data_IF_606945950871
#
_entry.id   IF_606945950871
#
_cell.length_a   1.000
_cell.length_b   1.000
_cell.length_c   1.000
_cell.angle_alpha   90.00
_cell.angle_beta   90.00
_cell.angle_gamma   90.00
#
_symmetry.space_group_name_H-M   'P 1'
#
loop_
_entity.id
_entity.type
_entity.pdbx_description
1 polymer ?
#
# COMPACT_ATOMS: atom_id res chain seq x y z
N UNK A 1 -12.01 -28.39 27.08
CA UNK A 1 -12.79 -27.85 26.28
C UNK A 1 -11.63 -27.45 25.43
N UNK A 2 -11.02 -28.03 24.41
CA UNK A 2 -10.15 -27.43 23.24
C UNK A 2 -10.73 -26.76 22.58
N UNK A 3 -10.35 -25.22 22.70
CA UNK A 3 -10.78 -24.55 21.43
C UNK A 3 -10.23 -24.86 20.16
N UNK A 4 -11.13 -25.33 19.30
CA UNK A 4 -11.12 -25.44 17.99
C UNK A 4 -10.07 -24.30 17.34
N UNK A 5 -9.04 -24.41 16.90
CA UNK A 5 -8.89 -22.73 16.56
C UNK A 5 -9.04 -22.91 15.00
N UNK A 6 -9.84 -21.83 15.34
CA UNK A 6 -10.84 -21.41 13.96
C UNK A 6 -9.33 -21.25 12.73
N UNK A 7 -9.52 -21.94 11.75
CA UNK A 7 -8.65 -21.90 10.61
C UNK A 7 -8.47 -20.17 9.89
N UNK A 8 -7.64 -19.46 10.02
CA UNK A 8 -7.27 -18.06 10.14
C UNK A 8 -7.58 -18.08 8.01
N UNK A 9 -8.42 -17.89 7.56
CA UNK A 9 -8.80 -17.79 6.24
C UNK A 9 -8.29 -16.21 5.98
N UNK A 10 -7.92 -15.46 6.22
CA UNK A 10 -7.50 -14.20 6.35
C UNK A 10 -5.92 -13.88 6.76
N UNK A 11 -5.42 -12.97 5.67
CA UNK A 11 -4.11 -12.54 6.10
C UNK A 11 -3.88 -10.92 5.97
N UNK A 12 -2.81 -10.69 6.55
CA UNK A 12 -2.46 -9.15 6.28
C UNK A 12 -1.32 -9.17 5.65
N UNK A 13 -1.30 -8.69 4.66
CA UNK A 13 0.21 -8.55 4.17
C UNK A 13 0.58 -7.21 4.56
N UNK A 14 1.99 -6.71 4.58
CA UNK A 14 3.00 -5.70 5.27
C UNK A 14 3.76 -5.89 4.25
N UNK A 15 4.32 -4.02 4.28
CA UNK A 15 5.80 -4.05 3.67
C UNK A 15 6.28 -3.03 4.28
N UNK A 16 7.66 -3.30 4.80
CA UNK A 16 8.29 -2.62 5.67
C UNK A 16 9.36 -2.29 4.95
N UNK A 17 9.80 -0.78 4.70
CA UNK A 17 11.16 -0.47 4.29
C UNK A 17 11.90 0.49 5.06
N UNK A 18 12.93 0.52 5.86
CA UNK A 18 13.15 1.85 6.58
C UNK A 18 14.59 2.07 6.22
N UNK A 19 15.23 2.68 4.88
CA UNK A 19 16.29 3.17 4.60
C UNK A 19 17.20 3.72 5.81
N UNK A 20 16.56 4.92 5.93
CA UNK A 20 16.91 6.02 7.02
C UNK A 20 17.47 5.52 8.61
N UNK A 21 17.14 4.23 9.03
CA UNK A 21 16.97 3.63 10.37
C UNK A 21 15.95 4.22 11.41
N UNK A 22 14.93 4.94 10.46
CA UNK A 22 14.34 5.99 11.45
C UNK A 22 13.43 5.06 12.46
N UNK A 23 13.47 5.92 13.82
CA UNK A 23 12.79 5.04 15.41
C UNK A 23 11.33 4.72 14.91
N UNK A 24 11.00 6.17 14.73
CA UNK A 24 9.34 6.06 14.64
C UNK A 24 8.50 5.39 13.75
N UNK A 25 9.22 5.05 12.65
CA UNK A 25 8.63 3.84 11.97
C UNK A 25 8.69 2.77 12.44
N UNK A 26 9.87 2.48 13.14
CA UNK A 26 9.95 0.99 13.74
C UNK A 26 9.36 0.85 15.16
N UNK A 27 8.27 1.62 15.72
CA UNK A 27 7.81 1.84 16.66
C UNK A 27 6.20 1.94 16.16
N UNK A 28 5.90 2.59 15.04
CA UNK A 28 4.60 2.24 14.31
C UNK A 28 4.40 1.17 14.12
N UNK A 29 5.41 0.27 13.09
CA UNK A 29 5.33 -1.05 12.88
C UNK A 29 4.94 -1.96 13.84
N UNK A 30 5.96 -1.62 15.28
CA UNK A 30 5.82 -2.75 16.39
C UNK A 30 4.15 -2.40 17.07
N UNK A 31 3.52 -1.36 17.07
CA UNK A 31 1.97 -1.17 17.39
C UNK A 31 1.23 -1.80 16.75
N UNK A 32 1.24 -1.58 15.27
CA UNK A 32 0.42 -1.77 14.46
C UNK A 32 0.49 -3.67 14.43
N UNK A 33 1.17 -4.35 14.58
CA UNK A 33 1.43 -5.95 14.12
C UNK A 33 0.97 -6.06 16.03
N UNK A 34 1.46 -5.27 17.11
CA UNK A 34 0.36 -5.55 18.16
C UNK A 34 -1.15 -6.07 18.31
N UNK A 35 -1.78 -5.27 17.09
CA UNK A 35 -3.09 -4.72 16.95
C UNK A 35 -3.93 -5.73 16.11
N UNK A 36 -2.69 -6.73 15.53
CA UNK A 36 -3.25 -7.63 14.48
C UNK A 36 -3.23 -8.80 14.90
N UNK A 37 -1.98 -8.92 15.41
CA UNK A 37 -1.35 -10.55 16.28
C UNK A 37 -2.17 -11.67 16.64
N UNK A 38 -3.53 -11.37 17.15
CA UNK A 38 -4.53 -11.99 17.42
C UNK A 38 -5.71 -12.85 16.87
N UNK A 39 -5.45 -11.98 15.54
CA UNK A 39 -6.77 -12.05 14.98
C UNK A 39 -6.70 -12.37 13.22
N UNK A 40 -5.64 -12.80 12.83
CA UNK A 40 -4.99 -13.08 11.46
C UNK A 40 -4.08 -13.82 11.21
N UNK A 41 -3.45 -14.03 10.39
CA UNK A 41 -2.01 -14.41 9.58
C UNK A 41 -1.60 -13.21 9.14
N UNK A 42 -0.57 -12.86 9.35
CA UNK A 42 0.27 -11.79 9.06
C UNK A 42 1.50 -12.15 8.30
N UNK A 43 2.11 -11.40 6.98
CA UNK A 43 3.27 -11.51 5.86
C UNK A 43 3.70 -10.23 6.56
N UNK A 44 4.69 -10.21 7.06
CA UNK A 44 5.48 -8.99 6.79
C UNK A 44 6.65 -9.32 6.18
N UNK A 45 6.96 -8.23 4.92
CA UNK A 45 7.53 -8.40 3.94
C UNK A 45 8.60 -6.82 4.31
N UNK A 46 10.35 -6.89 4.65
CA UNK A 46 10.59 -5.72 5.26
C UNK A 46 12.18 -6.27 4.73
N UNK A 47 12.37 -4.75 4.75
CA UNK A 47 13.89 -4.22 4.46
C UNK A 47 13.84 -2.89 5.83
N UNK A 48 15.43 -3.20 6.45
CA UNK A 48 16.47 -2.48 7.11
C UNK A 48 15.47 -2.48 8.48
N UNK A 49 15.14 -3.37 8.99
CA UNK A 49 14.38 -3.90 9.94
C UNK A 49 15.33 -5.24 10.95
N UNK A 50 16.15 -4.93 12.10
CA UNK A 50 16.21 -5.50 13.50
C UNK A 50 14.75 -6.53 13.49
N UNK A 51 14.64 -7.80 13.41
CA UNK A 51 13.48 -8.57 13.35
C UNK A 51 14.15 -9.52 14.60
N UNK A 52 15.00 -9.70 15.08
CA UNK A 52 15.39 -10.25 16.51
C UNK A 52 14.47 -9.71 17.49
N UNK A 53 14.16 -7.95 17.41
CA UNK A 53 13.37 -7.28 18.24
C UNK A 53 11.88 -7.35 18.09
N UNK A 54 11.44 -8.15 17.04
CA UNK A 54 10.12 -7.99 16.86
C UNK A 54 9.95 -9.46 17.76
N UNK A 55 8.31 -9.82 18.43
CA UNK A 55 7.78 -10.36 19.07
C UNK A 55 7.63 -11.66 18.19
N UNK A 56 8.12 -12.95 18.28
CA UNK A 56 7.90 -14.33 17.28
C UNK A 56 5.93 -14.52 17.88
N UNK A 57 5.13 -14.81 16.78
CA UNK A 57 3.88 -15.25 17.02
C UNK A 57 3.88 -15.97 15.98
N UNK A 58 3.26 -17.11 16.26
CA UNK A 58 2.55 -18.51 15.35
C UNK A 58 1.80 -17.87 13.95
N UNK A 59 1.14 -17.09 14.21
CA UNK A 59 0.64 -16.08 13.04
C UNK A 59 1.41 -15.15 12.60
N UNK A 60 2.67 -14.85 12.27
CA UNK A 60 3.54 -13.49 12.17
C UNK A 60 4.70 -14.44 11.00
N UNK A 61 4.42 -14.54 9.71
CA UNK A 61 5.60 -14.65 8.98
C UNK A 61 6.42 -13.58 8.39
N UNK A 62 7.68 -13.34 8.86
CA UNK A 62 8.83 -12.12 8.35
C UNK A 62 9.44 -12.84 7.37
N UNK A 63 9.60 -11.77 6.44
CA UNK A 63 10.35 -12.53 4.70
C UNK A 63 11.28 -10.97 4.90
N UNK A 64 12.43 -11.54 5.61
CA UNK A 64 13.56 -11.02 5.46
C UNK A 64 14.10 -10.37 4.15
N UNK A 65 14.60 -9.32 3.64
CA UNK A 65 15.21 -8.29 2.27
C UNK A 65 16.23 -8.06 2.85
N UNK A 66 17.48 -8.67 2.33
CA UNK A 66 18.76 -7.94 2.98
C UNK A 66 19.29 -7.08 2.26
N UNK A 67 18.86 -6.81 0.53
CA UNK A 67 19.71 -5.53 -0.23
C UNK A 67 18.30 -5.28 -0.81
N UNK A 68 18.22 -4.01 -1.22
CA UNK A 68 17.38 -3.35 -1.96
C UNK A 68 17.37 -1.86 -2.24
N UNK A 69 17.28 -1.36 -3.17
CA UNK A 69 17.55 -0.18 -3.57
C UNK A 69 16.96 1.18 -3.39
N UNK A 70 17.52 2.41 -3.06
CA UNK A 70 16.61 3.50 -2.33
C UNK A 70 15.44 3.69 -2.92
N UNK A 71 14.29 2.97 -3.13
CA UNK A 71 13.09 3.11 -4.17
C UNK A 71 11.86 3.11 -3.04
N UNK A 72 10.90 4.04 -4.04
CA UNK A 72 9.44 3.06 -3.13
C UNK A 72 9.15 1.43 -3.51
N UNK A 73 9.34 0.68 -2.90
CA UNK A 73 9.47 -1.00 -2.46
C UNK A 73 8.13 -1.35 -2.39
N UNK A 74 7.17 -0.17 -1.93
CA UNK A 74 5.59 -0.94 -1.39
C UNK A 74 4.70 -2.26 -2.43
N UNK A 75 4.69 -1.78 -3.28
CA UNK A 75 4.11 -2.79 -3.94
C UNK A 75 4.92 -4.01 -4.98
N UNK A 76 6.54 -3.73 -4.85
CA UNK A 76 7.26 -5.01 -4.70
C UNK A 76 6.88 -5.66 -3.72
N UNK A 77 7.04 -5.22 -2.60
CA UNK A 77 7.21 -5.96 -1.26
C UNK A 77 5.69 -7.04 -1.03
N UNK A 78 4.55 -6.13 -1.67
CA UNK A 78 3.10 -7.06 -1.56
C UNK A 78 3.80 -7.61 -2.72
N UNK A 79 4.23 -7.89 -3.93
CA UNK A 79 4.01 -9.13 -4.82
C UNK A 79 5.20 -10.26 -4.59
N UNK A 80 6.06 -10.06 -3.36
CA UNK A 80 6.71 -10.89 -3.12
C UNK A 80 5.82 -11.38 -1.76
N UNK A 81 4.95 -10.88 -1.13
CA UNK A 81 4.43 -11.38 0.22
C UNK A 81 3.17 -12.71 -0.82
N UNK A 82 2.54 -12.17 -2.02
CA UNK A 82 1.97 -13.23 -2.49
C UNK A 82 2.28 -14.62 -3.08
N UNK A 83 3.60 -14.35 -3.15
CA UNK A 83 4.05 -15.85 -3.80
C UNK A 83 4.60 -16.88 -2.20
N UNK A 84 3.72 -16.15 -1.15
CA UNK A 84 4.25 -16.89 0.20
C UNK A 84 2.93 -17.20 0.86
N UNK A 85 1.72 -16.60 -0.24
CA UNK A 85 0.40 -17.31 0.50
C UNK A 85 0.03 -18.57 0.33
N UNK A 86 -0.70 -19.12 1.33
CA UNK A 86 -0.58 -21.01 1.05
C UNK A 86 -2.39 -20.98 0.89
N UNK A 87 -3.11 -22.08 0.55
CA UNK A 87 -4.31 -22.61 -0.18
C UNK A 87 -5.54 -22.09 0.92
N UNK A 88 -5.00 -21.77 2.57
CA UNK A 88 -5.84 -21.58 3.73
C UNK A 88 -6.06 -19.77 3.17
N UNK A 89 -5.54 -18.92 2.91
CA UNK A 89 -5.82 -17.58 2.67
C UNK A 89 -6.67 -17.60 1.68
N UNK A 90 -8.05 -17.04 1.75
CA UNK A 90 -9.00 -16.79 1.13
C UNK A 90 -9.01 -15.49 0.76
N UNK A 91 -8.95 -14.79 1.76
CA UNK A 91 -8.79 -13.35 1.59
C UNK A 91 -7.71 -12.51 2.59
N UNK A 92 -7.05 -11.61 1.34
CA UNK A 92 -5.99 -10.76 1.31
C UNK A 92 -6.19 -9.80 1.58
N UNK A 93 -5.56 -8.89 2.25
CA UNK A 93 -5.61 -7.49 3.13
C UNK A 93 -3.93 -6.95 2.90
N UNK A 94 -4.07 -6.16 2.22
CA UNK A 94 -2.50 -5.16 2.13
C UNK A 94 -2.93 -3.74 2.92
N UNK A 95 -2.29 -3.15 3.57
CA UNK A 95 -2.45 -2.22 4.39
C UNK A 95 -1.00 -1.48 4.87
N UNK A 96 -1.10 -0.52 4.97
CA UNK A 96 0.32 0.54 5.76
C UNK A 96 0.58 0.08 7.06
N UNK A 97 2.12 -0.10 7.69
CA UNK A 97 2.65 -0.84 8.60
C UNK A 97 2.77 0.26 9.57
N UNK A 98 1.85 0.96 9.85
CA UNK A 98 1.68 2.54 10.58
C UNK A 98 -0.03 2.42 10.88
N UNK A 99 -0.78 1.49 10.68
CA UNK A 99 -2.36 1.40 10.79
C UNK A 99 -2.53 0.20 12.41
N UNK A 100 -3.53 1.20 13.15
CA UNK A 100 -4.32 0.34 14.37
C UNK A 100 -5.75 -0.01 13.68
N UNK A 101 -6.04 -1.71 13.97
CA UNK A 101 -7.13 -2.08 13.60
C UNK A 101 -7.54 -2.28 15.10
N UNK A 102 -8.80 -1.62 15.31
CA UNK A 102 -9.23 -1.53 16.50
C UNK A 102 -10.56 -1.84 16.80
N UNK A 103 -11.31 -2.35 15.58
CA UNK A 103 -12.84 -2.83 15.25
C UNK A 103 -12.41 -4.50 15.10
N UNK A 104 -12.85 -5.25 16.12
CA UNK A 104 -12.73 -6.90 16.10
C UNK A 104 -13.62 -7.24 15.50
N UNK A 105 -14.99 -6.89 14.61
CA UNK A 105 -15.61 -7.06 13.69
C UNK A 105 -15.32 -6.77 12.60
N UNK A 106 -14.25 -5.99 11.73
CA UNK A 106 -13.32 -5.99 10.52
C UNK A 106 -13.61 -7.40 9.39
N UNK A 107 -13.41 -8.27 10.17
CA UNK A 107 -12.95 -9.77 9.27
C UNK A 107 -14.31 -10.24 8.56
N UNK A 108 -15.42 -10.36 9.62
CA UNK A 108 -16.57 -10.42 8.91
C UNK A 108 -17.39 -9.73 7.96
N UNK A 109 -17.38 -8.08 8.66
CA UNK A 109 -17.39 -7.54 7.56
C UNK A 109 -16.62 -7.70 6.45
N UNK A 110 -15.45 -7.67 6.12
CA UNK A 110 -14.76 -7.93 5.05
C UNK A 110 -15.46 -9.27 4.32
N UNK A 111 -15.33 -10.09 4.62
CA UNK A 111 -16.02 -11.58 3.97
C UNK A 111 -17.28 -11.54 3.19
N UNK A 112 -18.46 -10.64 4.11
CA UNK A 112 -19.83 -10.23 3.58
C UNK A 112 -19.77 -9.64 2.59
N UNK A 113 -18.79 -7.94 2.35
CA UNK A 113 -18.42 -7.76 0.85
C UNK A 113 -18.30 -8.15 -0.02
N UNK A 114 -16.89 -9.44 0.31
CA UNK A 114 -15.90 -9.95 -0.86
C UNK A 114 -17.34 -10.62 -1.47
N UNK A 115 -18.46 -10.86 -0.77
CA UNK A 115 -19.17 -11.56 -1.59
C UNK A 115 -20.22 -10.57 -3.04
N UNK A 116 -19.88 -9.93 -3.10
CA UNK A 116 -20.40 -9.00 -4.07
C UNK A 116 -19.96 -7.69 -4.63
N UNK A 117 -18.14 -7.26 -3.95
CA UNK A 117 -17.27 -6.77 -4.34
C UNK A 117 -15.61 -7.32 -4.82
N UNK A 118 -15.23 -6.92 -5.61
CA UNK A 118 -14.21 -7.72 -5.72
C UNK A 118 -13.38 -7.19 -5.26
N UNK A 119 -12.84 -5.37 -4.86
CA UNK A 119 -12.19 -4.83 -4.34
C UNK A 119 -12.27 -4.20 -3.34
N UNK A 120 -12.45 -4.65 -2.11
CA UNK A 120 -12.95 -3.44 -0.64
C UNK A 120 -11.54 -2.44 -0.22
N UNK A 121 -12.24 -1.39 0.00
CA UNK A 121 -11.09 -0.90 1.29
C UNK A 121 -11.35 -0.71 2.46
N UNK A 122 -10.09 -1.20 3.26
CA UNK A 122 -10.75 -1.63 4.88
C UNK A 122 -10.83 -0.63 5.83
N UNK A 123 -11.98 0.21 5.39
CA UNK A 123 -12.10 1.47 6.40
C UNK A 123 -13.05 2.66 4.94
N UNK A 124 -13.82 3.18 6.04
CA UNK A 124 -14.90 4.14 5.74
C UNK A 124 -14.21 5.98 6.76
N UNK A 125 -12.78 5.62 7.15
CA UNK A 125 -12.69 6.53 8.13
C UNK A 125 -11.29 6.27 8.72
N UNK A 126 -10.45 7.14 8.21
CA UNK A 126 -9.32 7.54 9.11
C UNK A 126 -9.00 8.29 10.13
N UNK A 127 -8.26 8.27 11.30
CA UNK A 127 -7.85 8.83 12.12
C UNK A 127 -6.55 9.44 12.62
N UNK A 128 -5.98 10.47 12.32
CA UNK A 128 -4.39 10.50 12.39
C UNK A 128 -3.84 10.05 13.83
N UNK A 129 -3.41 9.31 14.38
CA UNK A 129 -2.86 9.35 16.09
C UNK A 129 -1.61 10.02 16.17
N UNK A 130 -1.04 10.55 16.86
CA UNK A 130 0.67 10.60 17.54
C UNK A 130 0.69 9.59 18.21
N UNK A 131 2.10 8.86 18.18
CA UNK A 131 2.52 8.23 19.46
C UNK A 131 3.80 8.80 20.02
N UNK A 132 3.58 9.09 21.37
CA UNK A 132 4.55 9.88 22.20
C UNK A 132 4.19 8.91 23.57
N UNK A 133 5.36 8.35 24.02
CA UNK A 133 5.58 8.36 25.48
C UNK A 133 5.02 6.72 25.32
N UNK A 134 4.92 6.19 24.83
CA UNK A 134 3.51 5.10 24.38
C UNK A 134 2.32 5.05 24.52
N UNK A 135 1.97 6.05 24.38
CA UNK A 135 0.88 6.84 24.90
C UNK A 135 0.38 7.59 23.40
N UNK A 136 -1.17 7.37 22.42
CA UNK A 136 -1.32 7.50 21.66
C UNK A 136 -2.24 8.50 22.22
N UNK A 137 -2.42 9.88 21.05
CA UNK A 137 -3.19 10.77 21.24
C UNK A 137 -3.68 11.55 19.93
N UNK A 138 -5.16 11.51 19.13
CA UNK A 138 -5.53 12.20 18.50
C UNK A 138 -4.70 13.63 17.37
N UNK A 139 -4.83 13.52 16.61
CA UNK A 139 -4.43 14.94 16.18
C UNK A 139 -5.71 15.95 15.57
N UNK A 140 -6.50 15.61 15.56
CA UNK A 140 -7.58 16.28 14.96
C UNK A 140 -7.50 15.95 13.20
N UNK A 141 -7.02 15.27 12.75
CA UNK A 141 -7.05 15.26 11.54
C UNK A 141 -7.69 14.02 11.01
N UNK A 142 -8.69 13.98 10.15
CA UNK A 142 -9.73 12.82 10.07
C UNK A 142 -9.93 12.75 8.49
N UNK A 143 -9.99 11.61 7.66
CA UNK A 143 -9.92 11.46 6.38
C UNK A 143 -10.89 10.46 6.08
N UNK A 144 -11.81 9.98 4.76
CA UNK A 144 -12.95 9.24 4.29
C UNK A 144 -11.85 8.58 3.51
N UNK A 145 -12.57 6.96 3.16
CA UNK A 145 -12.66 6.32 2.20
C UNK A 145 -12.65 7.57 0.66
N UNK A 146 -12.15 6.87 -0.21
CA UNK A 146 -12.08 7.74 -1.37
C UNK A 146 -13.26 7.09 -1.93
N UNK A 147 -13.82 5.90 -1.70
CA UNK A 147 -15.31 4.86 -2.06
C UNK A 147 -16.25 6.14 -1.64
N UNK A 148 -16.19 6.11 -0.57
CA UNK A 148 -17.41 6.96 0.20
C UNK A 148 -18.25 8.35 -0.63
N UNK A 149 -16.97 8.95 -0.95
CA UNK A 149 -16.83 10.03 -1.41
C UNK A 149 -17.32 10.22 -3.04
N UNK A 150 -17.21 8.80 -3.66
CA UNK A 150 -17.67 8.82 -5.07
C UNK A 150 -18.96 8.93 -5.23
N UNK A 151 -20.01 8.33 -4.08
CA UNK A 151 -21.47 8.40 -4.08
C UNK A 151 -22.27 9.69 -3.54
N UNK A 152 -21.23 10.98 -3.11
CA UNK A 152 -21.70 12.21 -2.38
C UNK A 152 -20.85 13.06 -2.77
N UNK A 153 -19.80 13.28 -2.89
CA UNK A 153 -19.00 14.28 -3.34
C UNK A 153 -18.36 14.54 -4.36
N UNK A 154 -18.41 13.66 -5.46
CA UNK A 154 -17.34 14.02 -6.79
C UNK A 154 -17.88 12.54 -7.68
N UNK A 155 -17.90 12.85 -8.81
CA UNK A 155 -17.73 12.16 -9.31
C UNK A 155 -16.30 11.61 -9.94
N UNK A 156 -16.50 9.50 -9.84
CA UNK A 156 -15.10 9.61 -10.31
C UNK A 156 -14.14 9.69 -11.47
N UNK A 157 -14.63 10.02 -12.42
CA UNK A 157 -14.39 11.13 -13.47
C UNK A 157 -13.72 12.44 -13.06
N UNK A 158 -14.18 12.93 -12.55
CA UNK A 158 -13.60 14.20 -11.67
C UNK A 158 -12.09 14.07 -10.82
N UNK A 159 -12.79 12.95 -10.18
CA UNK A 159 -11.37 12.50 -9.36
C UNK A 159 -10.32 12.59 -9.82
N UNK A 160 -10.31 11.86 -10.59
CA UNK A 160 -8.99 11.26 -11.66
C UNK A 160 -8.49 11.80 -12.72
N UNK A 161 -9.41 13.16 -13.16
CA UNK A 161 -8.74 14.53 -13.82
C UNK A 161 -8.21 15.38 -13.56
N UNK A 162 -8.54 15.59 -11.92
CA UNK A 162 -8.03 16.80 -11.27
C UNK A 162 -6.98 15.81 -10.14
N UNK A 163 -5.73 16.39 -10.37
CA UNK A 163 -4.57 16.42 -9.53
C UNK A 163 -4.94 17.09 -7.67
N UNK A 164 -4.54 16.39 -7.12
CA UNK A 164 -4.83 17.42 -6.11
C UNK A 164 -5.95 17.38 -5.32
N UNK A 165 -7.06 16.73 -5.68
CA UNK A 165 -8.66 16.78 -5.06
C UNK A 165 -9.15 15.86 -4.17
N UNK A 166 -8.06 15.09 -3.78
CA UNK A 166 -8.31 13.75 -2.50
C UNK A 166 -8.27 14.88 -1.44
N UNK A 167 -7.23 15.77 -1.54
CA UNK A 167 -6.28 16.94 -0.42
C UNK A 167 -7.69 17.65 -0.45
N UNK A 168 -8.44 18.23 -0.98
CA UNK A 168 -9.79 19.34 -1.01
C UNK A 168 -10.94 18.42 -0.17
N UNK A 169 -10.63 17.42 -1.00
CA UNK A 169 -12.13 16.56 0.05
C UNK A 169 -11.88 15.67 1.04
N UNK A 170 -10.65 15.92 1.65
CA UNK A 170 -10.26 15.07 2.90
C UNK A 170 -10.58 13.99 3.00
N UNK A 171 -10.31 13.01 1.60
CA UNK A 171 -10.34 11.56 1.29
C UNK A 171 -9.21 11.02 0.99
N UNK A 172 -9.33 9.82 1.25
CA UNK A 172 -7.93 9.18 1.20
C UNK A 172 -8.22 7.80 -0.09
N UNK A 173 -7.24 7.76 -0.94
CA UNK A 173 -7.52 5.77 -1.67
C UNK A 173 -6.77 5.47 -1.44
N UNK A 174 -5.57 5.29 -0.32
CA UNK A 174 -4.22 4.71 0.47
C UNK A 174 -4.77 4.19 1.55
N UNK A 175 -3.98 3.70 2.40
CA UNK A 175 -4.11 2.83 3.65
C UNK A 175 -3.97 1.68 4.08
N UNK A 176 -5.21 0.85 3.07
CA UNK A 176 -5.12 -0.50 2.85
C UNK A 176 -6.23 -0.83 2.09
N UNK A 177 -6.40 -1.81 1.58
CA UNK A 177 -7.80 -2.90 0.35
C UNK A 177 -7.77 -3.89 1.17
N UNK A 178 -8.83 -4.85 0.21
CA UNK A 178 -8.63 -5.76 0.84
C UNK A 178 -9.34 -6.59 -0.58
N UNK A 179 -9.33 -8.06 -0.98
CA UNK A 179 -9.68 -8.86 -2.30
C UNK A 179 -9.59 -10.22 -2.01
N UNK A 180 -10.37 -10.94 -2.68
CA UNK A 180 -10.08 -12.79 -2.55
C UNK A 180 -8.80 -12.83 -2.83
N UNK A 181 -8.13 -13.85 -2.23
CA UNK A 181 -6.86 -14.32 -2.98
C UNK A 181 -6.20 -14.55 -4.41
N UNK A 182 -7.53 -15.28 -5.00
CA UNK A 182 -7.80 -15.23 -6.12
C UNK A 182 -7.75 -14.29 -7.49
N UNK A 183 -8.74 -12.83 -6.83
CA UNK A 183 -8.35 -11.83 -7.58
C UNK A 183 -6.90 -10.93 -7.43
N UNK A 184 -6.07 -10.88 -6.28
CA UNK A 184 -5.13 -10.25 -6.01
C UNK A 184 -3.87 -11.30 -6.61
N UNK A 185 -3.92 -12.64 -7.02
CA UNK A 185 -3.01 -13.34 -7.56
C UNK A 185 -3.27 -13.05 -8.87
N UNK A 186 -4.25 -12.72 -9.39
CA UNK A 186 -4.58 -12.67 -11.04
C UNK A 186 -4.29 -11.32 -11.40
N UNK A 187 -4.03 -10.27 -10.70
CA UNK A 187 -4.05 -8.37 -11.01
C UNK A 187 -2.39 -8.62 -10.60
N UNK A 188 -2.20 -8.88 -9.50
CA UNK A 188 -0.63 -8.12 -8.73
C UNK A 188 -0.67 -7.02 -8.24
N UNK A 189 0.43 -6.43 -8.09
CA UNK A 189 0.30 -5.19 -7.75
C UNK A 189 1.24 -4.56 -9.00
N UNK A 190 0.95 -2.86 -8.68
CA UNK A 190 1.57 -2.08 -9.77
C UNK A 190 3.26 -1.96 -9.05
N UNK A 191 3.87 -2.91 -9.14
CA UNK A 191 5.63 -2.48 -8.59
C UNK A 191 6.15 -1.49 -9.76
N UNK A 192 5.85 -1.17 -10.89
CA UNK A 192 6.40 -0.37 -11.50
C UNK A 192 6.37 1.19 -11.02
N UNK A 193 5.47 1.28 -9.85
CA UNK A 193 5.51 2.58 -9.31
C UNK A 193 6.14 3.06 -8.24
N UNK A 194 7.85 3.27 -8.83
CA UNK A 194 8.82 2.96 -8.06
C UNK A 194 9.03 4.31 -7.22
N UNK A 195 8.32 5.56 -7.20
CA UNK A 195 8.22 6.67 -6.48
C UNK A 195 6.89 6.45 -5.89
N UNK A 196 6.31 5.43 -5.66
CA UNK A 196 5.01 5.41 -4.88
C UNK A 196 3.23 5.73 -5.39
N UNK A 197 2.43 5.88 -5.40
CA UNK A 197 1.01 5.98 -5.74
C UNK A 197 0.31 5.08 -6.49
N UNK A 198 0.88 3.56 -5.81
CA UNK A 198 0.16 2.38 -6.50
C UNK A 198 -1.45 2.38 -5.84
N UNK A 199 -1.87 2.54 -4.62
CA UNK A 199 -2.95 2.46 -4.47
C UNK A 199 -3.81 3.54 -5.57
N UNK A 200 -3.57 4.44 -5.48
CA UNK A 200 -4.12 5.72 -6.33
C UNK A 200 -4.48 5.00 -8.02
N UNK A 201 -2.96 4.58 -8.33
CA UNK A 201 -3.56 3.65 -9.93
C UNK A 201 -3.99 2.25 -9.50
N UNK A 202 -4.17 1.80 -8.92
CA UNK A 202 -4.85 0.65 -8.45
C UNK A 202 -6.40 0.92 -8.62
N UNK A 203 -6.48 2.08 -7.90
CA UNK A 203 -8.10 2.22 -7.72
C UNK A 203 -8.67 2.77 -9.28
N UNK A 204 -7.95 3.56 -9.79
CA UNK A 204 -8.34 4.30 -11.31
C UNK A 204 -8.45 2.77 -11.96
N UNK A 205 -7.51 1.97 -11.83
CA UNK A 205 -7.82 0.75 -12.72
C UNK A 205 -9.08 -0.27 -12.44
N UNK A 206 -9.40 0.00 -11.55
CA UNK A 206 -10.80 -0.73 -11.18
C UNK A 206 -11.57 -0.46 -11.10
N UNK A 207 -11.33 1.02 -11.44
CA UNK A 207 -12.54 1.68 -11.63
C UNK A 207 -12.81 1.95 -13.28
N UNK A 208 -11.74 1.81 -14.32
CA UNK A 208 -12.22 2.12 -15.39
C UNK A 208 -11.63 3.42 -15.87
N UNK A 209 -10.50 4.34 -15.01
CA UNK A 209 -10.10 5.62 -15.32
C UNK A 209 -8.53 5.74 -15.20
N UNK A 210 -7.49 4.50 -15.77
CA UNK A 210 -6.42 4.41 -15.64
C UNK A 210 -6.54 5.30 -16.92
N UNK A 211 -7.12 5.35 -17.98
CA UNK A 211 -6.67 6.31 -19.19
C UNK A 211 -6.78 7.47 -19.36
N UNK A 212 -7.56 7.54 -18.30
CA UNK A 212 -7.70 9.61 -17.95
C UNK A 212 -6.55 9.73 -16.67
N UNK A 213 -5.86 8.98 -15.84
CA UNK A 213 -5.58 9.27 -14.74
C UNK A 213 -4.18 9.72 -14.95
N UNK A 214 -3.60 8.07 -16.24
CA UNK A 214 -1.97 8.45 -17.01
C UNK A 214 -1.41 9.57 -17.03
N UNK A 215 -2.64 10.43 -17.43
CA UNK A 215 -2.05 12.05 -18.02
C UNK A 215 -1.49 12.94 -16.53
N UNK A 216 -2.21 12.95 -15.65
CA UNK A 216 -2.32 13.14 -14.22
C UNK A 216 -0.82 12.94 -13.55
N UNK A 217 -0.69 11.06 -14.00
CA UNK A 217 0.67 11.36 -13.38
C UNK A 217 2.32 11.61 -14.02
N UNK A 218 2.05 12.41 -14.80
CA UNK A 218 3.65 13.15 -15.65
C UNK A 218 4.46 11.08 -16.14
N UNK A 219 4.21 10.31 -16.22
CA UNK A 219 4.23 9.15 -16.79
C UNK A 219 4.99 9.14 -18.44
N UNK A 220 6.10 9.02 -18.34
CA UNK A 220 6.63 8.68 -19.65
C UNK A 220 6.08 7.93 -20.30
N UNK A 221 6.51 7.44 -21.91
CA UNK A 221 5.83 6.46 -22.80
C UNK A 221 6.12 5.35 -22.39
N UNK A 222 7.06 4.29 -21.76
CA UNK A 222 7.19 3.20 -21.01
C UNK A 222 6.78 2.70 -19.93
N UNK A 223 6.49 3.93 -18.85
CA UNK A 223 5.58 3.50 -17.66
C UNK A 223 4.15 4.04 -17.61
N UNK A 224 3.93 4.77 -18.82
CA UNK A 224 2.13 5.02 -19.35
C UNK A 224 2.07 3.52 -20.11
N UNK A 225 2.60 2.95 -21.09
CA UNK A 225 2.27 1.21 -21.70
C UNK A 225 2.08 0.27 -19.99
N UNK A 226 3.04 -0.14 -19.58
CA UNK A 226 3.22 -0.94 -18.05
C UNK A 226 2.21 -0.30 -17.33
N UNK A 227 1.42 0.65 -17.16
CA UNK A 227 0.38 1.14 -16.44
C UNK A 227 -1.18 0.75 -17.52
N UNK A 228 -1.05 1.14 -18.87
CA UNK A 228 -2.18 0.72 -19.57
C UNK A 228 -2.40 -1.13 -19.42
N UNK A 229 -1.48 -1.48 -19.68
CA UNK A 229 -1.45 -2.82 -20.03
C UNK A 229 -2.01 -3.70 -18.55
N UNK A 230 -0.99 -3.03 -17.18
CA UNK A 230 -2.02 -3.92 -16.14
C UNK A 230 -2.89 -3.33 -15.18
N UNK A 231 -3.17 -1.70 -16.16
CA UNK A 231 -4.85 -1.11 -15.46
C UNK A 231 -6.21 -1.96 -16.53
N UNK A 232 -5.95 -2.85 -17.53
CA UNK A 232 -7.03 -3.10 -18.42
C UNK A 232 -6.99 -4.72 -18.06
N UNK A 233 -6.06 -5.14 -17.35
CA UNK A 233 -5.81 -6.43 -16.67
C UNK A 233 -6.78 -5.92 -15.24
N UNK A 234 -6.94 -5.14 -14.53
CA UNK A 234 -7.43 -4.62 -13.30
C UNK A 234 -9.04 -4.68 -13.28
N UNK A 235 -8.98 -3.40 -14.71
CA UNK A 235 -10.16 -3.68 -15.29
C UNK A 235 -11.38 -4.79 -15.24
N UNK A 236 -10.69 -5.17 -15.90
CA UNK A 236 -10.94 -6.50 -16.48
C UNK A 236 -11.31 -7.48 -15.22
N UNK A 237 -11.10 -7.42 -14.10
CA UNK A 237 -11.09 -8.40 -13.18
C UNK A 237 -11.94 -7.66 -12.57
N UNK A 238 -12.01 -6.67 -11.89
CA UNK A 238 -12.66 -5.94 -10.91
C UNK A 238 -14.03 -5.35 -11.21
N UNK A 239 -13.93 -4.54 -12.43
CA UNK A 239 -15.28 -4.53 -13.41
C UNK A 239 -16.17 -2.91 -12.67
N UNK A 240 -15.21 -2.06 -11.88
CA UNK A 240 -15.78 -0.90 -10.89
C UNK A 240 -16.48 -1.60 -9.75
N UNK A 241 -16.33 -2.85 -9.60
CA UNK A 241 -16.81 -3.77 -8.28
C UNK A 241 -16.19 -3.38 -6.71
N UNK A 242 -15.85 -2.34 -6.34
CA UNK A 242 -15.51 -1.12 -5.41
C UNK A 242 -16.09 -1.21 -4.58
N UNK A 243 -15.68 -1.62 -3.16
CA UNK A 243 -16.79 -1.16 -1.76
C UNK A 243 -15.89 -0.43 -0.53
N UNK A 244 -16.01 0.14 0.38
CA UNK A 244 -15.50 -0.13 1.85
C UNK A 244 -16.49 -1.16 2.73
N UNK A 245 -15.30 -0.67 4.13
CA UNK A 245 -15.83 -1.02 5.00
C UNK A 245 -16.06 0.21 5.97
N UNK A 246 -17.51 0.10 6.70
CA UNK A 246 -17.80 0.51 7.78
C UNK A 246 -17.14 0.50 9.00
N UNK A 247 -15.56 0.93 8.77
CA UNK A 247 -14.52 0.25 9.80
C UNK A 247 -13.85 2.01 10.41
N UNK A 248 -13.24 2.44 11.19
CA UNK A 248 -12.33 3.64 11.64
C UNK A 248 -11.47 2.60 12.05
N UNK A 249 -10.10 3.20 11.12
CA UNK A 249 -8.90 2.98 11.47
C UNK A 249 -7.61 4.45 11.96
N UNK A 250 -7.09 4.11 12.76
CA UNK A 250 -5.90 4.74 12.99
C UNK A 250 -4.77 4.46 12.51
N UNK A 251 -4.01 5.86 12.08
CA UNK A 251 -2.69 5.82 11.27
C UNK A 251 -1.82 6.93 12.56
N UNK A 252 -0.86 6.35 12.18
CA UNK A 252 0.38 6.45 13.45
C UNK A 252 1.24 7.53 12.05
N UNK A 253 0.80 9.14 12.69
CA UNK A 253 1.51 9.82 11.79
C UNK A 253 2.89 9.92 11.79
N UNK A 254 3.59 9.87 10.80
CA UNK A 254 5.50 9.81 10.55
C UNK A 254 5.97 10.95 9.59
N UNK A 255 6.84 11.51 9.62
CA UNK A 255 7.41 12.64 8.83
C UNK A 255 5.87 13.98 8.37
N UNK A 256 6.51 14.91 7.57
CA UNK A 256 5.76 15.86 7.07
C UNK A 256 4.91 15.87 6.10
N UNK A 257 4.02 15.63 5.27
CA UNK A 257 3.08 15.29 4.66
C UNK A 257 3.77 16.31 3.49
N UNK A 258 3.99 17.50 3.60
CA UNK A 258 4.72 18.55 2.25
C UNK A 258 6.05 17.40 2.00
N UNK A 259 6.56 17.21 2.60
CA UNK A 259 7.89 16.37 1.74
C UNK A 259 7.71 15.18 0.98
N UNK A 260 6.57 14.67 0.59
CA UNK A 260 5.70 13.32 -0.21
C UNK A 260 6.36 14.29 -1.38
N UNK A 261 5.78 15.06 -1.64
CA UNK A 261 6.22 15.45 -3.06
C UNK A 261 4.65 14.92 -4.14
N UNK A 262 3.30 14.53 -3.56
CA UNK A 262 2.58 14.00 -4.45
C UNK A 262 2.12 14.63 -5.80
N UNK A 263 2.18 15.67 -5.85
CA UNK A 263 1.97 16.26 -7.00
C UNK A 263 2.57 15.94 -8.31
N UNK A 264 4.27 15.89 -7.97
CA UNK A 264 5.23 16.02 -8.67
C UNK A 264 6.08 15.08 -9.13
N UNK A 265 6.63 14.27 -8.00
CA UNK A 265 7.04 13.48 -7.34
C UNK A 265 8.02 12.20 -8.66
N UNK A 266 6.74 12.13 -9.56
CA UNK A 266 6.99 11.10 -10.81
C UNK A 266 7.79 12.50 -11.84
N UNK A 267 7.90 13.51 -11.86
CA UNK A 267 8.34 14.39 -12.75
C UNK A 267 10.27 13.71 -12.91
N UNK A 268 10.84 13.07 -11.83
CA UNK A 268 12.01 13.15 -11.53
C UNK A 268 12.24 11.50 -12.45
N UNK A 269 11.27 11.06 -12.88
CA UNK A 269 11.17 9.79 -14.38
C UNK A 269 10.58 10.04 -15.64
N UNK A 270 9.84 11.66 -15.48
CA UNK A 270 9.39 11.61 -16.70
C UNK A 270 9.90 11.55 -18.08
N UNK A 271 11.42 11.60 -18.03
CA UNK A 271 11.91 11.59 -18.86
C UNK A 271 11.83 10.12 -19.82
N UNK A 272 11.72 10.15 -21.42
CA UNK A 272 11.53 9.44 -22.35
C UNK A 272 13.04 8.14 -22.51
N UNK A 273 14.03 8.79 -21.96
CA UNK A 273 15.34 7.80 -21.69
C UNK A 273 14.96 6.93 -20.54
N UNK A 274 14.11 7.50 -19.78
CA UNK A 274 14.10 6.29 -18.59
C UNK A 274 13.17 4.83 -18.81
N UNK A 275 13.76 3.58 -18.97
CA UNK A 275 12.72 2.72 -19.07
C UNK A 275 13.35 1.57 -17.91
N UNK A 276 12.09 1.31 -16.78
CA UNK A 276 12.68 0.36 -15.81
C UNK A 276 13.93 -0.70 -16.14
N UNK A 277 13.25 -1.22 -17.12
CA UNK A 277 14.16 -2.72 -17.79
C UNK A 277 15.71 -2.30 -17.95
N UNK A 278 16.07 -1.00 -18.31
CA UNK A 278 17.51 -0.60 -18.42
C UNK A 278 17.71 -0.24 -17.45
N UNK A 279 17.87 0.14 -16.17
CA UNK A 279 17.66 0.78 -15.10
C UNK A 279 18.00 -0.23 -13.85
N UNK A 280 16.49 -1.31 -13.73
CA UNK A 280 16.78 -1.78 -12.60
C UNK A 280 16.45 -3.44 -12.73
N UNK A 281 16.57 -3.97 -11.89
CA UNK A 281 16.58 -5.81 -11.71
C UNK A 281 15.89 -5.66 -10.27
N UNK A 282 14.90 -6.89 -10.75
CA UNK A 282 14.60 -8.17 -9.62
C UNK A 282 15.49 -8.45 -8.63
N UNK A 283 16.61 -8.48 -8.03
CA UNK A 283 17.03 -9.04 -6.59
C UNK A 283 16.88 -10.41 -6.56
N UNK A 284 17.67 -11.43 -5.94
CA UNK A 284 17.49 -12.44 -5.61
C UNK A 284 16.47 -12.62 -4.20
N UNK A 285 16.23 -11.50 -3.88
CA UNK A 285 15.57 -11.34 -2.84
C UNK A 285 13.77 -10.56 -3.07
N UNK A 286 13.86 -10.68 -4.31
CA UNK A 286 12.45 -10.14 -4.78
C UNK A 286 12.84 -8.45 -4.71
N UNK A 287 13.46 -7.85 -4.30
CA UNK A 287 13.45 -6.33 -4.24
C UNK A 287 13.76 -6.14 -5.36
N UNK A 288 13.77 -4.50 -6.09
CA UNK A 288 14.02 -3.50 -7.01
C UNK A 288 15.30 -3.22 -6.32
N UNK A 289 16.30 -3.54 -7.37
CA UNK A 289 17.94 -2.80 -7.29
C UNK A 289 18.57 -2.40 -8.45
N UNK A 290 19.17 -1.32 -8.25
CA UNK A 290 19.53 -0.04 -9.50
C UNK A 290 20.76 -1.62 -10.18
N UNK A 291 20.37 -1.32 -11.40
CA UNK A 291 22.53 -1.70 -12.02
C UNK A 291 23.25 -1.29 -11.54
N UNK A 292 23.22 0.08 -11.69
CA UNK A 292 23.95 1.04 -11.02
C UNK A 292 23.43 1.84 -10.26
N UNK A 293 24.21 2.41 -8.77
CA UNK A 293 23.83 2.79 -7.95
C UNK A 293 23.83 4.30 -7.64
N UNK A 294 24.68 4.65 -9.09
CA UNK A 294 25.47 6.10 -9.19
C UNK A 294 25.03 6.70 -10.50
N UNK A 295 23.90 6.11 -11.16
CA UNK A 295 23.40 5.95 -12.42
C UNK A 295 22.71 7.90 -11.94
N UNK A 296 22.10 8.64 -12.65
CA UNK A 296 21.63 10.02 -12.07
C UNK A 296 20.37 9.88 -11.57
N UNK A 297 18.99 8.90 -12.29
CA UNK A 297 18.52 8.60 -11.42
C UNK A 297 18.13 7.90 -10.19
N UNK A 298 19.17 7.58 -9.97
CA UNK A 298 19.03 6.82 -8.82
C UNK A 298 19.66 7.85 -7.43
N UNK A 299 20.73 8.58 -8.51
CA UNK A 299 21.06 9.95 -7.42
C UNK A 299 19.89 10.73 -6.77
N UNK A 300 18.88 11.40 -8.20
CA UNK A 300 17.98 12.14 -7.96
C UNK A 300 16.78 11.06 -7.08
N UNK A 301 16.21 10.06 -7.12
CA UNK A 301 15.48 9.33 -6.44
C UNK A 301 15.90 9.12 -4.56
N UNK A 302 17.43 9.00 -4.56
CA UNK A 302 18.09 8.74 -3.34
C UNK A 302 17.33 10.26 -2.80
N UNK A 303 18.20 11.17 -3.40
CA UNK A 303 18.02 12.58 -2.71
C UNK A 303 16.64 12.87 -2.06
N UNK A 304 15.63 12.74 -3.40
CA UNK A 304 14.53 12.71 -2.90
C UNK A 304 13.59 12.49 -2.01
N UNK A 305 14.15 10.66 -1.34
CA UNK A 305 13.65 9.70 -0.25
C UNK A 305 14.11 10.91 1.17
N UNK A 306 15.42 11.14 0.92
CA UNK A 306 16.33 12.01 1.82
C UNK A 306 15.84 13.26 2.44
N UNK A 307 15.73 13.80 1.40
CA UNK A 307 14.37 14.79 1.88
C UNK A 307 13.04 14.66 2.21
N UNK A 308 12.46 13.37 2.35
CA UNK A 308 11.34 13.11 2.86
C UNK A 308 11.33 12.93 4.50
N UNK A 309 12.43 12.40 4.69
CA UNK A 309 12.87 12.51 6.86
C UNK A 309 12.31 11.31 7.23
N UNK A 310 11.44 10.32 6.27
CA UNK A 310 10.24 9.47 7.02
C UNK A 310 10.90 8.20 6.42
#
# INVERSE_FOLDING_TARGET
MKRLTAVMDTVVILAYFNFSKNKSRYMALVKALAYLREDVDIILVCYGLDTDSIFSSQNLKIIKITSASVLWQKERFYNVALSHLNEKHQYVVWADADLLFTNKGWQEQLKEKLESYRLVQIFNRVEDVKLENGHFSLTGLSRKSVVTSFNRDITVKDYFSKSGISLSLGCNPGFGWAAKATTIREIGFPDFMILGGGDKVLLASAMGYHSIFVKALFLNHTFSNLYHSWGDKVFHTIKGRVSYLENTIYHIVQGDYKNRRYSDRHKLIQDNSFAIADYLKINQWGAWQWYDENNEYAVKIRRYFDERGD
#
